data_IF_968096582395
#
_entry.id   IF_968096582395
#
_cell.length_a   1.000
_cell.length_b   1.000
_cell.length_c   1.000
_cell.angle_alpha   90.00
_cell.angle_beta   90.00
_cell.angle_gamma   90.00
#
_symmetry.space_group_name_H-M   'P 1'
#
loop_
_entity.id
_entity.type
_entity.pdbx_description
1 polymer ?
#
# COMPACT_ATOMS: atom_id res chain seq x y z
N UNK A 1 -35.34 58.38 -42.56
CA UNK A 1 -36.00 57.05 -41.94
C UNK A 1 -35.70 55.81 -41.84
N UNK A 2 -34.53 55.92 -42.41
CA UNK A 2 -33.89 54.41 -42.67
C UNK A 2 -33.17 53.93 -40.85
N UNK A 3 -32.43 54.54 -40.47
CA UNK A 3 -31.35 53.91 -39.20
C UNK A 3 -32.32 53.68 -37.82
N UNK A 4 -33.80 53.89 -37.57
CA UNK A 4 -34.19 53.36 -36.81
C UNK A 4 -34.73 52.29 -36.64
N UNK A 5 -35.25 51.72 -38.21
CA UNK A 5 -35.25 50.64 -38.41
C UNK A 5 -34.26 49.12 -38.68
N UNK A 6 -33.38 49.85 -38.57
CA UNK A 6 -31.83 48.76 -38.36
C UNK A 6 -31.71 49.09 -37.49
N UNK A 7 -31.72 49.83 -36.71
CA UNK A 7 -31.61 49.60 -34.49
C UNK A 7 -32.60 48.85 -34.08
N UNK A 8 -33.89 49.18 -34.53
CA UNK A 8 -34.70 47.84 -33.98
C UNK A 8 -34.59 46.55 -34.49
N UNK A 9 -34.09 46.59 -35.65
CA UNK A 9 -33.88 44.98 -36.13
C UNK A 9 -32.52 44.45 -35.18
N UNK A 10 -31.45 45.03 -35.14
CA UNK A 10 -30.75 44.74 -34.30
C UNK A 10 -30.58 44.54 -33.05
N UNK A 11 -31.44 45.15 -32.53
CA UNK A 11 -31.82 44.99 -30.70
C UNK A 11 -32.64 43.95 -30.71
N UNK A 12 -33.36 43.25 -31.69
CA UNK A 12 -33.88 42.37 -32.03
C UNK A 12 -33.44 41.07 -32.22
N UNK A 13 -31.93 40.73 -33.27
CA UNK A 13 -31.46 40.04 -32.83
C UNK A 13 -30.55 39.28 -31.86
N UNK A 14 -30.10 40.83 -31.10
CA UNK A 14 -29.20 40.53 -29.69
C UNK A 14 -30.31 40.15 -29.12
N UNK A 15 -30.95 40.21 -28.83
CA UNK A 15 -32.25 39.45 -27.61
C UNK A 15 -32.32 38.06 -27.99
N UNK A 16 -32.43 37.81 -29.33
CA UNK A 16 -32.44 36.01 -29.50
C UNK A 16 -31.39 35.45 -29.71
N UNK A 17 -30.24 36.27 -29.30
CA UNK A 17 -28.68 35.73 -28.95
C UNK A 17 -28.76 35.27 -27.98
N UNK A 18 -29.16 35.62 -26.68
CA UNK A 18 -29.08 35.94 -25.53
C UNK A 18 -30.44 34.84 -24.82
N UNK A 19 -31.14 34.50 -25.45
CA UNK A 19 -32.08 33.64 -24.95
C UNK A 19 -31.88 31.62 -24.98
N UNK A 20 -30.61 31.48 -25.84
CA UNK A 20 -29.87 30.45 -26.56
C UNK A 20 -28.88 29.90 -26.07
N UNK A 21 -28.71 30.71 -24.76
CA UNK A 21 -27.71 30.03 -23.08
C UNK A 21 -28.88 29.17 -22.58
N UNK A 22 -28.54 27.85 -22.91
CA UNK A 22 -28.67 27.07 -22.40
C UNK A 22 -27.60 26.47 -21.43
N UNK A 23 -27.89 26.63 -20.14
CA UNK A 23 -27.33 26.42 -18.92
C UNK A 23 -27.39 24.82 -18.98
N UNK A 24 -26.64 23.94 -19.05
CA UNK A 24 -26.35 22.75 -19.02
C UNK A 24 -26.05 22.79 -17.58
N UNK A 25 -27.46 22.35 -16.80
CA UNK A 25 -27.71 22.74 -15.44
C UNK A 25 -26.96 20.30 -15.31
N UNK A 26 -25.45 20.82 -15.25
CA UNK A 26 -24.84 19.51 -14.91
C UNK A 26 -25.17 19.43 -13.45
N UNK A 27 -26.42 18.96 -12.81
CA UNK A 27 -26.71 18.42 -11.47
C UNK A 27 -26.17 16.69 -10.96
N UNK A 28 -24.94 16.80 -11.23
CA UNK A 28 -24.25 15.95 -10.62
C UNK A 28 -24.06 16.27 -9.02
N UNK A 29 -25.49 15.76 -8.37
CA UNK A 29 -25.41 15.70 -7.08
C UNK A 29 -24.47 15.13 -6.23
N UNK A 30 -23.96 15.34 -5.78
CA UNK A 30 -22.86 14.60 -4.92
C UNK A 30 -23.27 13.31 -4.54
N UNK A 31 -22.99 11.42 -5.00
CA UNK A 31 -23.51 11.02 -4.28
C UNK A 31 -23.16 10.83 -3.02
N UNK A 32 -23.58 10.67 -1.84
CA UNK A 32 -22.68 10.67 -0.54
C UNK A 32 -22.80 9.43 -0.26
N UNK A 33 -21.69 8.70 -0.22
CA UNK A 33 -21.16 7.61 0.11
C UNK A 33 -20.74 7.39 1.48
N UNK A 34 -21.45 6.99 2.54
CA UNK A 34 -21.35 6.67 3.76
C UNK A 34 -20.74 5.30 4.14
N UNK A 35 -19.44 5.28 4.76
CA UNK A 35 -19.15 3.89 5.66
C UNK A 35 -19.96 3.30 6.65
N UNK A 36 -20.71 2.07 6.29
CA UNK A 36 -21.57 1.62 7.18
C UNK A 36 -20.59 0.93 8.16
N UNK A 37 -20.58 -0.15 9.67
CA UNK A 37 -20.12 -1.12 9.93
C UNK A 37 -21.30 -2.30 9.77
N UNK A 38 -20.35 -2.75 8.86
CA UNK A 38 -21.08 -4.69 8.54
C UNK A 38 -20.76 -5.47 9.28
N UNK A 39 -19.60 -5.41 10.47
CA UNK A 39 -18.99 -6.57 11.13
C UNK A 39 -17.72 -6.37 12.21
N UNK A 40 -17.25 -6.94 12.94
CA UNK A 40 -15.99 -7.16 13.70
C UNK A 40 -15.67 -8.53 13.58
N UNK A 41 -13.91 -8.29 13.22
CA UNK A 41 -13.07 -9.45 13.72
C UNK A 41 -12.65 -9.40 14.63
N UNK A 42 -12.54 -10.72 16.24
CA UNK A 42 -11.71 -10.68 16.68
C UNK A 42 -10.95 -12.18 16.83
N UNK A 43 -9.80 -11.39 16.57
CA UNK A 43 -8.92 -12.21 16.06
C UNK A 43 -7.78 -11.98 18.08
N UNK A 44 -7.74 -13.78 18.19
CA UNK A 44 -7.01 -13.67 19.69
C UNK A 44 -5.42 -13.64 19.70
N UNK A 45 -5.05 -12.73 20.49
CA UNK A 45 -3.43 -12.86 20.60
C UNK A 45 -2.69 -13.56 21.25
N UNK A 46 -1.38 -13.89 21.12
CA UNK A 46 -0.87 -14.79 22.10
C UNK A 46 0.05 -13.69 23.17
N UNK A 47 0.57 -14.75 23.75
CA UNK A 47 1.56 -13.82 25.12
C UNK A 47 2.69 -13.17 24.40
N UNK A 48 2.98 -13.42 23.09
CA UNK A 48 4.10 -12.72 22.51
C UNK A 48 3.84 -11.68 21.57
N UNK A 49 2.75 -11.61 21.13
CA UNK A 49 2.21 -10.65 19.76
C UNK A 49 1.43 -9.35 20.46
N UNK A 50 1.50 -8.20 20.09
CA UNK A 50 1.54 -6.91 20.11
C UNK A 50 -0.09 -6.54 19.73
N UNK A 51 -1.30 -5.81 20.18
CA UNK A 51 -2.07 -4.80 19.35
C UNK A 51 -2.09 -4.50 18.34
N UNK A 52 -0.22 -3.94 18.52
CA UNK A 52 -0.37 -2.80 17.15
C UNK A 52 1.02 -3.45 16.70
N UNK A 53 0.19 -3.72 15.23
CA UNK A 53 1.30 -4.12 14.17
C UNK A 53 1.15 -3.38 12.90
N UNK A 54 2.22 -2.54 12.79
CA UNK A 54 2.48 -1.38 11.69
C UNK A 54 2.67 -2.36 10.02
N UNK A 55 3.58 -3.74 10.40
CA UNK A 55 3.10 -4.28 9.01
C UNK A 55 2.39 -5.51 9.02
N UNK A 56 1.13 -5.33 8.14
CA UNK A 56 0.46 -6.28 7.90
C UNK A 56 0.12 -6.14 7.20
N UNK A 57 -0.59 -6.94 6.32
CA UNK A 57 -1.10 -7.28 4.92
C UNK A 57 -2.49 -8.64 4.97
N UNK A 58 -3.47 -8.09 4.20
CA UNK A 58 -4.29 -9.12 3.63
C UNK A 58 -4.18 -9.92 2.53
N UNK A 59 -3.38 -11.35 2.71
CA UNK A 59 -3.27 -12.22 1.86
C UNK A 59 -4.14 -13.61 1.29
N UNK A 60 -3.98 -14.16 0.40
CA UNK A 60 -4.91 -15.34 0.36
C UNK A 60 -4.07 -16.45 0.39
N UNK A 61 -4.24 -17.35 1.42
CA UNK A 61 -3.50 -18.85 1.03
C UNK A 61 -4.78 -19.83 0.57
N UNK A 62 -4.39 -20.30 -0.91
CA UNK A 62 -5.23 -21.42 -0.85
C UNK A 62 -6.80 -20.51 -1.03
N UNK A 63 -7.03 -19.78 -1.18
CA UNK A 63 -8.25 -18.67 -1.61
C UNK A 63 -8.77 -18.27 0.17
N UNK A 64 -8.21 -19.18 0.91
CA UNK A 64 -8.99 -18.57 2.44
C UNK A 64 -8.20 -17.22 2.52
N UNK A 65 -8.82 -16.29 3.27
CA UNK A 65 -8.44 -14.98 3.78
C UNK A 65 -7.66 -14.95 4.77
N UNK A 66 -6.63 -14.22 4.85
CA UNK A 66 -5.39 -14.49 6.14
C UNK A 66 -5.29 -12.99 6.53
N UNK A 67 -5.12 -12.72 7.17
CA UNK A 67 -4.61 -10.97 8.21
C UNK A 67 -3.09 -11.66 8.34
N UNK A 68 -2.13 -10.96 7.79
CA UNK A 68 -0.71 -11.33 7.94
C UNK A 68 -0.25 -10.25 8.76
N UNK A 69 0.85 -10.63 9.60
CA UNK A 69 1.68 -9.00 10.36
C UNK A 69 2.90 -9.79 10.25
N UNK A 70 3.75 -9.00 10.66
CA UNK A 70 4.92 -9.03 11.28
C UNK A 70 4.93 -8.98 13.01
N UNK A 71 5.21 -9.66 13.66
CA UNK A 71 5.46 -9.43 15.08
C UNK A 71 7.45 -9.16 15.29
N UNK A 72 7.58 -8.23 15.12
CA UNK A 72 9.04 -7.39 15.79
C UNK A 72 9.59 -8.04 16.89
N UNK A 73 8.81 -8.20 18.17
CA UNK A 73 9.25 -9.11 19.17
C UNK A 73 10.24 -9.56 18.96
N UNK A 74 9.18 -11.07 18.29
CA UNK A 74 9.87 -12.01 18.30
C UNK A 74 10.40 -12.81 16.37
N UNK A 75 10.59 -11.61 16.02
CA UNK A 75 11.19 -11.40 14.69
C UNK A 75 10.13 -12.68 13.65
N UNK A 76 9.34 -12.83 13.53
CA UNK A 76 8.46 -13.51 12.80
C UNK A 76 6.87 -13.04 12.54
N UNK A 77 6.88 -13.76 10.89
CA UNK A 77 5.52 -13.18 10.29
C UNK A 77 4.34 -14.29 10.83
N UNK A 78 2.89 -13.68 11.57
CA UNK A 78 1.76 -14.36 11.85
C UNK A 78 1.00 -14.87 10.69
N UNK A 79 0.37 -15.63 10.48
CA UNK A 79 -0.96 -15.59 9.90
C UNK A 79 -2.04 -16.09 10.45
N UNK A 80 -3.20 -15.52 10.30
CA UNK A 80 -4.53 -15.33 11.17
C UNK A 80 -5.19 -15.67 9.97
N UNK A 81 -6.25 -16.95 9.87
CA UNK A 81 -7.30 -17.07 9.01
C UNK A 81 -8.26 -16.50 10.05
N UNK A 82 -9.25 -15.68 8.76
CA UNK A 82 -10.05 -15.04 8.76
C UNK A 82 -11.69 -15.52 8.61
N UNK A 83 -11.39 -16.68 8.27
CA UNK A 83 -13.18 -17.25 8.37
C UNK A 83 -12.81 -18.26 9.73
N UNK A 84 -11.98 -18.85 10.18
CA UNK A 84 -12.20 -19.23 11.31
C UNK A 84 -11.50 -18.46 12.57
N UNK A 85 -10.74 -17.09 12.31
CA UNK A 85 -10.42 -16.22 13.40
C UNK A 85 -9.13 -16.66 14.39
N UNK A 86 -8.44 -17.41 13.86
CA UNK A 86 -7.43 -18.55 14.17
C UNK A 86 -5.90 -18.13 13.88
N UNK A 87 -5.05 -18.10 14.80
CA UNK A 87 -3.92 -17.74 13.98
C UNK A 87 -3.17 -19.28 14.13
N UNK A 88 -3.36 -19.25 12.56
CA UNK A 88 -3.09 -20.62 11.56
C UNK A 88 -1.37 -21.13 11.43
N UNK A 89 -0.69 -20.03 11.63
CA UNK A 89 0.86 -20.27 11.18
C UNK A 89 1.61 -19.33 11.71
N UNK A 90 3.08 -19.55 12.32
CA UNK A 90 3.96 -18.59 12.27
C UNK A 90 5.21 -18.87 11.65
N UNK A 91 5.96 -18.23 11.05
CA UNK A 91 7.38 -17.78 10.20
C UNK A 91 8.05 -17.63 11.03
N UNK A 92 9.34 -18.39 11.53
CA UNK A 92 10.11 -17.30 12.63
C UNK A 92 11.29 -17.17 11.67
N UNK A 93 12.10 -15.58 12.02
CA UNK A 93 13.13 -15.36 11.17
C UNK A 93 14.33 -15.61 12.51
N UNK A 94 15.56 -15.99 12.12
CA UNK A 94 16.40 -16.20 13.29
C UNK A 94 17.26 -14.32 13.27
N UNK A 95 17.43 -13.76 14.42
CA UNK A 95 17.76 -12.55 14.36
C UNK A 95 19.56 -12.49 14.27
N UNK A 96 19.90 -13.85 14.93
CA UNK A 96 21.30 -14.34 14.64
C UNK A 96 21.98 -15.38 14.34
N UNK A 97 22.97 -15.89 13.99
CA UNK A 97 23.42 -17.09 13.76
C UNK A 97 23.96 -17.54 12.53
N UNK A 98 24.58 -18.63 11.64
CA UNK A 98 24.63 -18.81 10.56
C UNK A 98 23.44 -18.22 9.31
N UNK A 99 22.02 -18.18 9.68
CA UNK A 99 20.98 -17.62 8.66
C UNK A 99 20.78 -16.78 9.58
N UNK A 100 21.10 -15.33 9.97
CA UNK A 100 21.06 -13.92 10.52
C UNK A 100 19.60 -13.21 9.22
N UNK A 101 19.17 -13.00 9.57
CA UNK A 101 17.86 -12.31 9.18
C UNK A 101 17.58 -10.76 9.42
N UNK A 102 18.56 -10.91 10.85
CA UNK A 102 18.19 -9.27 11.57
C UNK A 102 17.05 -8.59 12.17
N UNK A 103 17.05 -7.75 12.59
CA UNK A 103 15.77 -7.13 12.94
C UNK A 103 14.88 -6.59 11.99
N UNK A 104 13.97 -7.13 11.56
CA UNK A 104 12.69 -7.14 10.47
C UNK A 104 12.45 -5.82 10.79
N UNK A 105 12.08 -5.07 9.72
CA UNK A 105 11.28 -3.97 9.87
C UNK A 105 9.95 -4.22 8.82
N UNK A 106 9.86 -4.62 7.96
CA UNK A 106 9.01 -5.38 6.67
C UNK A 106 9.02 -6.42 6.18
N UNK A 107 7.96 -7.02 5.29
CA UNK A 107 8.10 -7.97 4.71
C UNK A 107 7.26 -8.00 3.54
N UNK A 108 7.00 -8.97 2.40
CA UNK A 108 6.41 -8.47 1.29
C UNK A 108 5.87 -10.32 1.51
N UNK A 109 4.37 -10.84 0.98
CA UNK A 109 4.52 -12.73 1.41
C UNK A 109 3.98 -12.35 0.34
N UNK A 110 4.26 -13.27 -1.11
CA UNK A 110 3.68 -13.71 -2.29
C UNK A 110 2.95 -14.71 -2.05
N UNK A 111 4.04 -16.42 -1.44
CA UNK A 111 3.26 -17.26 -0.72
C UNK A 111 4.41 -18.16 -0.27
N UNK A 112 4.55 -18.77 -0.01
CA UNK A 112 5.14 -19.81 1.59
C UNK A 112 6.99 -19.91 0.40
N UNK A 113 6.87 -20.25 -0.73
CA UNK A 113 8.16 -20.53 -1.22
C UNK A 113 8.73 -18.77 -1.67
N UNK A 114 8.22 -17.69 -1.46
CA UNK A 114 8.65 -17.03 -1.79
C UNK A 114 8.32 -15.65 -0.59
N UNK A 115 8.74 -15.35 0.04
CA UNK A 115 9.09 -14.01 1.04
C UNK A 115 10.36 -13.05 0.91
N UNK A 116 9.64 -12.09 0.72
CA UNK A 116 10.96 -11.03 0.79
C UNK A 116 10.84 -10.51 2.48
N UNK A 117 11.87 -10.22 3.09
CA UNK A 117 12.01 -9.47 4.24
C UNK A 117 13.04 -8.88 4.05
N UNK A 118 12.81 -7.61 5.13
CA UNK A 118 13.53 -6.36 4.83
C UNK A 118 14.59 -5.98 6.61
N UNK A 119 15.09 -6.39 6.63
CA UNK A 119 16.36 -5.91 7.80
C UNK A 119 17.08 -4.52 7.74
N UNK A 120 16.28 -3.70 8.81
CA UNK A 120 16.76 -2.02 8.89
C UNK A 120 18.13 -2.21 9.30
N UNK A 121 18.45 -3.02 10.40
CA UNK A 121 20.32 -2.95 11.08
C UNK A 121 21.31 -3.58 9.96
N UNK A 122 21.03 -4.49 9.24
CA UNK A 122 21.75 -4.87 8.26
C UNK A 122 21.76 -3.94 6.78
N UNK A 123 20.66 -3.44 6.45
CA UNK A 123 20.00 -2.52 5.25
C UNK A 123 20.05 -3.53 4.25
N UNK A 124 19.56 -4.38 4.43
CA UNK A 124 19.37 -5.80 3.66
C UNK A 124 18.21 -6.07 3.46
N UNK A 125 17.65 -6.60 2.31
CA UNK A 125 16.37 -7.09 1.95
C UNK A 125 16.55 -8.63 1.08
N UNK A 126 16.18 -9.29 1.84
CA UNK A 126 16.35 -11.26 1.70
C UNK A 126 15.16 -12.01 1.13
N UNK A 127 15.49 -12.44 -0.19
CA UNK A 127 14.35 -12.94 -0.70
C UNK A 127 14.24 -14.72 -0.21
N UNK A 128 13.70 -15.16 0.68
CA UNK A 128 13.44 -16.36 1.23
C UNK A 128 12.46 -17.59 1.14
N UNK A 129 12.20 -18.19 1.57
CA UNK A 129 10.98 -19.31 2.18
C UNK A 129 10.65 -19.34 3.37
N UNK A 130 9.64 -20.38 3.55
CA UNK A 130 9.26 -20.49 5.45
C UNK A 130 10.47 -21.72 5.55
N UNK A 131 10.97 -21.79 4.94
CA UNK A 131 11.87 -23.11 5.56
C UNK A 131 13.37 -22.10 5.90
N UNK A 132 13.67 -21.03 5.84
CA UNK A 132 14.83 -19.57 6.16
C UNK A 132 15.77 -20.19 4.65
N UNK A 133 15.28 -20.65 3.88
CA UNK A 133 16.64 -21.14 2.63
C UNK A 133 16.83 -19.89 2.44
N UNK A 134 17.71 -19.09 2.45
CA UNK A 134 18.28 -17.75 1.79
C UNK A 134 18.52 -17.86 -0.09
N UNK A 135 17.37 -17.95 -0.64
CA UNK A 135 17.39 -17.51 -2.30
C UNK A 135 18.20 -16.71 -3.00
N UNK A 136 18.02 -15.32 -2.31
CA UNK A 136 18.84 -14.46 -2.52
C UNK A 136 19.37 -13.47 -1.62
N UNK A 137 19.78 -12.92 -1.66
CA UNK A 137 20.05 -11.45 -0.62
C UNK A 137 20.94 -10.44 -1.59
N UNK A 138 20.17 -8.77 -1.01
CA UNK A 138 20.58 -7.81 -1.72
C UNK A 138 20.76 -6.73 -0.89
N UNK A 139 22.18 -6.14 -0.58
CA UNK A 139 22.49 -5.03 -0.15
C UNK A 139 21.88 -4.15 -0.70
N UNK A 140 20.87 -3.15 0.17
CA UNK A 140 20.50 -2.27 -0.20
C UNK A 140 21.58 -1.24 0.78
N UNK A 141 22.29 -0.46 -0.16
CA UNK A 141 23.39 0.60 0.24
C UNK A 141 22.80 1.32 1.09
N UNK A 142 22.99 1.84 2.28
CA UNK A 142 22.61 2.44 3.34
C UNK A 142 22.93 4.02 2.19
N UNK A 143 21.80 5.07 2.83
CA UNK A 143 22.01 6.06 2.21
C UNK A 143 23.74 6.88 2.61
N UNK A 144 24.59 7.29 1.42
CA UNK A 144 25.54 7.64 2.33
C UNK A 144 25.43 8.71 3.48
N UNK A 145 26.29 8.71 4.10
CA UNK A 145 26.00 9.61 5.55
C UNK A 145 26.14 11.04 4.74
N UNK A 146 25.11 11.87 5.16
CA UNK A 146 25.13 13.05 4.18
C UNK A 146 25.17 14.09 4.17
N UNK A 147 27.04 14.23 4.81
CA UNK A 147 28.23 14.62 4.45
C UNK A 147 28.72 14.11 2.83
N UNK A 148 28.33 12.97 2.39
CA UNK A 148 29.02 12.33 1.39
C UNK A 148 28.19 12.30 0.25
N UNK A 149 26.76 12.77 0.57
CA UNK A 149 26.22 12.19 -1.03
C UNK A 149 26.14 13.74 -1.66
N UNK A 150 26.09 13.80 -3.62
CA UNK A 150 25.89 14.41 -4.31
C UNK A 150 24.71 13.64 -4.82
N UNK A 151 24.16 14.85 -5.41
CA UNK A 151 22.41 14.33 -5.46
C UNK A 151 22.21 13.67 -6.76
N UNK A 152 23.25 13.43 -7.63
CA UNK A 152 22.69 13.00 -9.07
C UNK A 152 23.28 11.30 -9.08
N UNK A 153 24.24 10.71 -7.64
CA UNK A 153 24.31 9.28 -7.78
C UNK A 153 23.10 8.51 -7.45
N UNK A 154 21.83 8.80 -7.24
CA UNK A 154 20.70 8.27 -6.23
C UNK A 154 19.87 7.32 -7.55
N UNK A 155 19.97 7.50 -8.71
CA UNK A 155 19.52 6.85 -10.06
C UNK A 155 19.76 5.64 -10.85
N UNK A 156 21.49 4.68 -10.55
CA UNK A 156 21.89 3.93 -11.38
C UNK A 156 21.24 2.48 -10.42
N UNK A 157 20.46 2.43 -9.33
CA UNK A 157 20.65 0.91 -9.05
C UNK A 157 19.30 0.19 -8.64
N UNK A 158 18.32 1.42 -9.21
CA UNK A 158 16.99 0.13 -9.11
C UNK A 158 15.74 0.27 -10.17
N UNK A 159 16.57 -0.86 -10.93
CA UNK A 159 15.73 -1.47 -11.99
C UNK A 159 16.19 -3.16 -11.99
N UNK A 160 15.20 -3.99 -11.52
CA UNK A 160 15.16 -5.00 -11.64
C UNK A 160 14.85 -5.44 -13.24
N UNK A 161 15.80 -5.79 -14.27
CA UNK A 161 15.97 -6.52 -15.22
C UNK A 161 15.78 -8.32 -14.89
#
# INVERSE_FOLDING_TARGET
MKNNKIKKLLCFFLIIFCVNSCKVDNKTSPVSVVLKKVGQLNLPLDDESTGRNIYNDFVLIDSVPHLSFLNKKNNSIYFYDLVSEALTEKIHFPKKGPENFGDLVGYNFINYDSIFVYAYNLGKLTFTDRTHEHKKVLSCPTRPSASKAQPWELKKNLYFR
#
